data_IF_101080602253
#
_entry.id   IF_101080602253
#
_cell.length_a   1.000
_cell.length_b   1.000
_cell.length_c   1.000
_cell.angle_alpha   90.00
_cell.angle_beta   90.00
_cell.angle_gamma   90.00
#
_symmetry.space_group_name_H-M   'P 1'
#
loop_
_entity.id
_entity.type
_entity.pdbx_description
1 polymer ?
#
# COMPACT_ATOMS: atom_id res chain seq x y z
N UNK A 1 2.28 -22.74 -6.58
CA UNK A 1 3.20 -22.00 -6.32
C UNK A 1 3.58 -22.67 -5.12
N UNK A 2 4.69 -23.15 -5.71
CA UNK A 2 6.00 -24.11 -4.51
C UNK A 2 6.57 -23.07 -4.22
N UNK A 3 6.93 -21.89 -3.50
CA UNK A 3 7.59 -20.51 -3.57
C UNK A 3 7.37 -21.10 -1.66
N UNK A 4 8.75 -20.95 -1.26
CA UNK A 4 8.73 -20.21 0.25
C UNK A 4 8.89 -18.64 0.63
N UNK A 5 8.07 -18.27 1.49
CA UNK A 5 8.43 -16.96 1.72
C UNK A 5 9.56 -16.55 3.07
N UNK A 6 10.31 -15.83 2.83
CA UNK A 6 11.35 -15.40 3.60
C UNK A 6 10.60 -15.61 5.41
N UNK A 7 11.01 -16.55 6.12
CA UNK A 7 10.81 -16.51 8.02
C UNK A 7 10.68 -14.92 8.37
N UNK A 8 10.70 -14.45 9.42
CA UNK A 8 10.55 -13.46 10.42
C UNK A 8 12.20 -12.82 10.56
N UNK A 9 13.28 -13.88 10.51
CA UNK A 9 14.31 -14.09 10.93
C UNK A 9 15.42 -13.51 9.45
N UNK A 10 14.51 -13.06 8.84
CA UNK A 10 15.05 -12.52 7.64
C UNK A 10 14.37 -11.46 6.33
N UNK A 11 13.31 -10.88 7.47
CA UNK A 11 12.62 -9.99 7.13
C UNK A 11 13.24 -8.28 7.37
N UNK A 12 13.59 -7.81 6.44
CA UNK A 12 13.65 -6.66 6.47
C UNK A 12 12.49 -5.50 6.62
N UNK A 13 12.33 -4.76 7.30
CA UNK A 13 11.38 -3.34 7.16
C UNK A 13 12.29 -2.38 6.69
N UNK A 14 11.59 -2.09 5.69
CA UNK A 14 12.19 -0.90 4.63
C UNK A 14 11.20 0.19 4.80
N UNK A 15 9.96 -0.13 5.27
CA UNK A 15 8.46 0.89 5.01
C UNK A 15 9.08 2.58 6.13
N UNK A 16 10.28 3.45 5.66
CA UNK A 16 10.37 4.64 6.42
C UNK A 16 9.08 5.05 6.40
N UNK A 17 8.20 5.49 5.78
CA UNK A 17 7.24 6.14 5.63
C UNK A 17 6.10 6.00 6.42
N UNK A 18 5.73 4.97 7.39
CA UNK A 18 5.48 4.43 8.28
C UNK A 18 5.89 4.11 9.41
N UNK A 19 6.43 4.78 9.78
CA UNK A 19 7.47 5.14 11.24
C UNK A 19 6.55 5.90 11.70
N UNK A 20 5.70 6.32 13.17
CA UNK A 20 5.26 6.73 13.49
C UNK A 20 5.67 8.22 13.83
N UNK A 21 5.03 9.41 13.24
CA UNK A 21 6.00 10.25 13.73
C UNK A 21 6.19 10.90 15.20
N UNK A 22 6.98 11.77 15.40
CA UNK A 22 7.91 12.00 16.94
C UNK A 22 6.65 12.80 17.39
N UNK A 23 5.16 13.22 16.74
CA UNK A 23 4.53 13.95 17.56
C UNK A 23 3.48 13.07 17.03
N UNK A 24 2.92 12.36 18.51
CA UNK A 24 1.94 11.32 18.01
C UNK A 24 0.54 12.15 17.49
N UNK A 25 0.13 12.92 17.59
CA UNK A 25 -1.00 14.21 16.99
C UNK A 25 -0.71 14.85 16.00
N UNK A 26 0.63 14.28 15.54
CA UNK A 26 0.94 14.81 13.77
C UNK A 26 0.17 13.80 12.97
N UNK A 27 -1.35 14.22 12.82
CA UNK A 27 -2.12 13.23 11.90
C UNK A 27 -1.97 13.85 10.45
N UNK A 28 -1.39 14.77 10.29
CA UNK A 28 -0.88 15.23 8.70
C UNK A 28 0.22 14.69 8.17
N UNK A 29 1.25 13.94 8.90
CA UNK A 29 2.32 12.98 8.62
C UNK A 29 2.23 11.94 8.99
N UNK A 30 1.05 11.29 9.21
CA UNK A 30 0.83 9.86 9.47
C UNK A 30 -0.19 9.85 7.82
N UNK A 31 -0.84 10.99 7.43
CA UNK A 31 -1.69 10.70 6.29
C UNK A 31 -0.77 10.52 5.33
N UNK A 32 0.10 11.27 5.11
CA UNK A 32 0.99 11.38 4.21
C UNK A 32 1.59 10.00 4.00
N UNK A 33 2.41 9.82 5.24
CA UNK A 33 2.84 8.09 5.18
C UNK A 33 1.98 7.34 4.50
N UNK A 34 0.71 7.17 5.03
CA UNK A 34 -0.40 6.23 4.30
C UNK A 34 -0.79 6.16 2.82
N UNK A 35 -0.49 7.67 2.10
CA UNK A 35 -0.84 7.67 1.12
C UNK A 35 0.65 7.43 0.39
N UNK A 36 1.76 7.62 0.79
CA UNK A 36 2.40 6.82 0.29
C UNK A 36 3.22 4.92 0.03
N UNK A 37 2.68 4.85 1.26
CA UNK A 37 2.11 3.26 1.33
C UNK A 37 0.99 2.49 0.40
N UNK A 38 0.15 3.37 0.29
CA UNK A 38 -0.80 3.18 -0.93
C UNK A 38 -0.76 2.96 -2.27
N UNK A 39 0.46 4.02 -2.52
CA UNK A 39 0.60 4.35 -4.05
C UNK A 39 2.29 3.19 -4.04
N UNK A 40 2.91 2.69 -3.11
CA UNK A 40 3.53 1.35 -3.67
C UNK A 40 2.91 0.76 -3.30
N UNK A 41 1.76 0.41 -2.85
CA UNK A 41 0.70 -0.84 -2.98
C UNK A 41 0.01 -1.32 -4.30
N UNK A 42 -0.23 -0.34 -4.71
CA UNK A 42 -1.08 -0.03 -5.84
C UNK A 42 -0.05 -0.35 -7.45
N UNK A 43 1.06 0.27 -7.41
CA UNK A 43 2.05 -0.20 -7.85
C UNK A 43 2.58 -1.40 -8.18
N UNK A 44 2.56 -2.28 -7.04
CA UNK A 44 2.87 -3.79 -6.74
C UNK A 44 1.74 -4.33 -7.26
N UNK A 45 0.29 -4.27 -7.22
CA UNK A 45 -0.90 -4.75 -7.47
C UNK A 45 -0.60 -4.64 -8.58
N UNK A 46 -0.58 -3.85 -9.57
CA UNK A 46 -0.27 -3.66 -11.05
C UNK A 46 0.76 -4.00 -11.63
N UNK A 47 1.97 -4.56 -10.59
CA UNK A 47 3.16 -5.55 -11.40
C UNK A 47 2.71 -7.01 -11.19
N UNK A 48 1.94 -7.72 -10.21
CA UNK A 48 1.48 -8.95 -10.16
C UNK A 48 0.40 -8.74 -11.11
N UNK A 49 -0.48 -8.30 -11.28
CA UNK A 49 -1.81 -8.70 -12.57
C UNK A 49 -1.20 -8.93 -13.72
N UNK A 50 0.15 -7.93 -14.53
CA UNK A 50 0.92 -8.41 -15.57
C UNK A 50 1.49 -9.53 -15.46
N UNK A 51 2.45 -9.85 -14.36
CA UNK A 51 2.74 -11.43 -14.33
C UNK A 51 2.44 -12.30 -14.16
N UNK A 52 0.69 -12.39 -13.77
CA UNK A 52 -0.18 -13.41 -13.49
C UNK A 52 -0.83 -13.69 -14.71
N UNK A 53 -1.00 -12.42 -15.62
CA UNK A 53 -1.71 -12.62 -17.14
C UNK A 53 -1.64 -13.54 -17.47
N UNK A 54 -2.40 -14.62 -18.49
CA UNK A 54 -2.66 -15.88 -19.44
C UNK A 54 -2.23 -16.67 -18.57
N UNK A 55 -1.66 -16.99 -17.18
CA UNK A 55 -1.01 -18.00 -16.56
C UNK A 55 -1.42 -18.10 -15.36
N UNK A 56 -1.79 -17.59 -14.86
CA UNK A 56 -2.70 -17.56 -13.17
C UNK A 56 -3.71 -16.55 -12.68
N UNK A 57 -4.41 -16.91 -13.12
CA UNK A 57 -5.83 -16.50 -13.20
C UNK A 57 -6.60 -15.72 -11.90
N UNK A 58 -6.64 -17.02 -11.00
CA UNK A 58 -6.40 -16.91 -9.30
C UNK A 58 -5.88 -16.24 -8.45
N UNK A 59 -4.69 -15.56 -8.67
CA UNK A 59 -3.97 -14.45 -8.61
C UNK A 59 -3.99 -13.58 -8.78
N UNK A 60 -4.50 -13.78 -10.34
CA UNK A 60 -4.49 -12.06 -10.91
C UNK A 60 -5.79 -11.23 -10.38
N UNK A 61 -6.56 -12.38 -10.26
CA UNK A 61 -8.12 -11.74 -9.25
C UNK A 61 -8.00 -10.93 -8.03
N UNK A 62 -7.54 -12.45 -7.06
CA UNK A 62 -7.07 -10.96 -6.16
C UNK A 62 -6.25 -10.21 -6.52
N UNK A 63 -5.25 -9.98 -7.01
CA UNK A 63 -4.41 -8.67 -7.65
C UNK A 63 -5.44 -7.56 -7.90
N UNK A 64 -6.22 -8.03 -8.61
CA UNK A 64 -7.20 -6.73 -9.15
C UNK A 64 -7.70 -6.30 -8.10
N UNK A 65 -8.75 -7.45 -6.88
CA UNK A 65 -9.32 -7.07 -5.65
C UNK A 65 -8.72 -6.11 -4.85
N UNK A 66 -7.32 -6.33 -4.79
CA UNK A 66 -6.50 -5.63 -3.76
C UNK A 66 -6.29 -4.30 -4.40
N UNK A 67 -6.14 -3.91 -5.73
CA UNK A 67 -5.92 -2.72 -6.35
C UNK A 67 -7.04 -1.96 -6.00
N UNK A 68 -8.49 -2.77 -6.48
CA UNK A 68 -9.30 -1.65 -6.27
C UNK A 68 -9.70 -0.84 -4.25
N UNK A 69 -9.17 -1.34 -3.63
CA UNK A 69 -9.05 -1.51 -2.45
C UNK A 69 -8.16 -0.44 -2.33
N UNK A 70 -7.04 -0.47 -2.64
CA UNK A 70 -5.94 0.80 -2.79
C UNK A 70 -6.27 2.05 -3.17
N UNK A 71 -6.99 1.87 -4.18
CA UNK A 71 -7.18 3.22 -5.39
C UNK A 71 -8.70 3.58 -4.64
N UNK A 72 -9.08 3.05 -3.71
CA UNK A 72 -10.41 3.41 -2.80
C UNK A 72 -9.65 3.82 -1.81
N UNK A 73 -8.69 3.18 -0.94
CA UNK A 73 -8.19 4.14 0.23
C UNK A 73 -6.93 5.28 -0.08
N UNK A 74 -6.42 5.35 -0.99
CA UNK A 74 -5.88 6.56 -1.71
C UNK A 74 -6.83 8.19 -1.96
N UNK A 75 -7.88 7.45 -2.27
CA UNK A 75 -8.90 8.63 -2.76
C UNK A 75 -9.49 8.93 -1.76
N UNK A 76 -9.88 8.04 -0.11
CA UNK A 76 -9.97 8.82 0.62
C UNK A 76 -8.98 9.63 1.74
N UNK A 77 -7.85 8.94 1.92
CA UNK A 77 -6.96 9.37 2.40
C UNK A 77 -6.49 11.25 1.69
N UNK A 78 -6.67 11.52 0.31
CA UNK A 78 -6.23 12.82 -0.33
C UNK A 78 -7.37 13.64 0.05
N UNK A 79 -8.90 13.03 0.40
CA UNK A 79 -10.09 13.68 0.70
C UNK A 79 -9.17 14.45 2.08
N UNK A 80 -9.00 13.14 3.36
CA UNK A 80 -8.44 13.56 4.34
C UNK A 80 -6.86 14.80 4.52
N UNK A 81 -6.32 14.24 3.97
CA UNK A 81 -5.36 15.46 3.23
C UNK A 81 -5.34 16.50 3.15
N UNK A 82 -6.63 17.00 2.27
CA UNK A 82 -6.97 18.41 1.78
C UNK A 82 -7.94 18.85 3.16
N UNK A 83 -8.58 17.94 3.91
CA UNK A 83 -9.42 18.70 5.33
C UNK A 83 -8.53 19.04 5.84
N UNK A 84 -7.43 18.39 6.19
CA UNK A 84 -6.34 18.42 7.29
C UNK A 84 -5.24 19.57 6.85
N UNK A 85 -4.95 19.97 5.77
CA UNK A 85 -4.34 21.58 5.68
C UNK A 85 -5.16 22.47 4.99
N UNK A 86 -6.41 22.20 4.93
CA UNK A 86 -7.33 24.08 5.24
C UNK A 86 -7.13 24.66 6.19
N UNK A 87 -6.58 23.67 7.44
CA UNK A 87 -6.52 24.78 9.08
C UNK A 87 -5.86 25.51 8.76
#
# INVERSE_FOLDING_TARGET
LGGSIPGSLHLKMTQKSLEPPEDPTDVVDVIRGVLQAEEDAINHYRSIIKLTDGEDYVTQDLAITLLGQEEAHRQDFEGFLKEYTRG
#
